data_IF_498805340764
#
_entry.id   IF_498805340764
#
_cell.length_a   1.000
_cell.length_b   1.000
_cell.length_c   1.000
_cell.angle_alpha   90.00
_cell.angle_beta   90.00
_cell.angle_gamma   90.00
#
_symmetry.space_group_name_H-M   'P 1'
#
loop_
_entity.id
_entity.type
_entity.pdbx_description
1 polymer ?
#
# COMPACT_ATOMS: atom_id res chain seq x y z
N UNK A 1 -6.08 34.34 16.47
CA UNK A 1 -5.01 33.52 16.78
C UNK A 1 -4.04 33.38 15.77
N UNK A 2 -2.75 32.88 16.46
CA UNK A 2 -2.03 33.06 15.30
C UNK A 2 -2.10 31.62 14.98
N UNK A 3 -1.74 31.12 13.29
CA UNK A 3 -1.90 29.84 13.00
C UNK A 3 -0.77 29.46 13.18
N UNK A 4 -0.26 28.15 13.47
CA UNK A 4 0.73 27.27 14.14
C UNK A 4 1.69 27.10 12.48
N UNK A 5 2.48 27.38 12.51
CA UNK A 5 3.07 26.35 11.48
C UNK A 5 3.36 25.36 10.89
N UNK A 6 2.83 24.54 9.76
CA UNK A 6 2.43 23.21 9.15
C UNK A 6 3.85 22.71 9.19
N UNK A 7 3.64 21.36 9.54
CA UNK A 7 4.79 20.52 8.68
C UNK A 7 4.16 19.22 8.27
N UNK A 8 4.33 19.21 6.86
CA UNK A 8 3.36 17.83 6.21
C UNK A 8 4.36 16.68 6.43
N UNK A 9 4.35 15.60 6.80
CA UNK A 9 5.11 14.50 6.57
C UNK A 9 4.12 13.66 5.49
N UNK A 10 4.90 13.32 4.84
CA UNK A 10 4.73 12.87 3.60
C UNK A 10 5.15 10.95 3.26
N UNK A 11 4.48 9.78 3.60
CA UNK A 11 4.87 8.48 3.70
C UNK A 11 4.38 7.71 2.14
N UNK A 12 5.40 7.27 2.16
CA UNK A 12 5.55 5.62 0.99
C UNK A 12 4.75 4.52 2.15
N UNK A 13 3.88 3.87 1.40
CA UNK A 13 2.95 3.05 1.94
C UNK A 13 3.80 1.36 2.05
N UNK A 14 4.28 1.04 0.79
CA UNK A 14 5.31 -0.30 0.95
C UNK A 14 6.44 -0.66 1.21
N UNK A 15 6.89 -1.17 1.56
CA UNK A 15 8.06 -0.95 2.41
C UNK A 15 8.83 0.10 2.98
N UNK A 16 7.75 0.77 3.37
CA UNK A 16 7.70 1.84 4.21
C UNK A 16 6.90 2.26 5.63
N UNK A 17 5.87 1.94 5.45
CA UNK A 17 4.73 1.82 6.63
C UNK A 17 4.51 0.24 6.74
N UNK A 18 4.48 -0.92 5.50
CA UNK A 18 4.17 -2.00 5.84
C UNK A 18 5.39 -2.60 5.41
N UNK A 19 6.12 -3.99 6.09
CA UNK A 19 7.38 -4.50 5.47
C UNK A 19 7.54 -5.19 3.83
N UNK A 20 6.17 -5.40 3.59
CA UNK A 20 5.87 -5.80 2.16
C UNK A 20 5.09 -5.39 1.37
N UNK A 21 5.26 -5.27 -0.11
CA UNK A 21 4.11 -5.00 -1.36
C UNK A 21 2.87 -5.63 -0.51
N UNK A 22 1.55 -4.52 -0.65
CA UNK A 22 0.50 -4.66 -0.38
C UNK A 22 -0.05 -5.96 -0.78
N UNK A 23 -0.23 -6.21 -2.04
CA UNK A 23 -0.54 -7.66 -3.10
C UNK A 23 -0.08 -8.85 -1.97
N UNK A 24 1.05 -8.84 -1.51
CA UNK A 24 1.53 -10.60 -0.94
C UNK A 24 0.81 -10.83 -0.15
N UNK A 25 0.49 -9.89 1.25
CA UNK A 25 -0.65 -10.03 2.47
C UNK A 25 -1.42 -10.85 1.83
N UNK A 26 -2.82 -10.53 1.11
CA UNK A 26 -3.87 -10.97 0.83
C UNK A 26 -3.87 -11.57 -0.76
N UNK A 27 -3.76 -10.63 -1.60
CA UNK A 27 -4.30 -10.87 -3.39
C UNK A 27 -3.81 -11.93 -3.34
N UNK A 28 -2.63 -11.90 -3.66
CA UNK A 28 -1.46 -12.92 -4.34
C UNK A 28 -2.29 -14.11 -3.72
N UNK A 29 -1.84 -14.43 -2.19
CA UNK A 29 -2.27 -15.89 -1.95
C UNK A 29 -3.85 -16.53 -2.11
N UNK A 30 -4.82 -15.42 -2.27
CA UNK A 30 -6.10 -15.59 -2.54
C UNK A 30 -6.21 -15.85 -3.92
N UNK A 31 -5.28 -16.10 -5.00
CA UNK A 31 -5.45 -16.72 -6.31
C UNK A 31 -4.74 -17.86 -6.15
N UNK A 32 -4.16 -18.56 -5.12
CA UNK A 32 -3.31 -20.01 -5.15
C UNK A 32 -1.92 -19.55 -5.75
N UNK A 33 -1.58 -18.50 -5.67
CA UNK A 33 -0.16 -17.89 -6.87
C UNK A 33 0.98 -18.15 -5.34
N UNK A 34 1.86 -18.56 -5.36
CA UNK A 34 3.37 -17.68 -4.83
C UNK A 34 4.06 -16.26 -5.36
N UNK A 35 4.29 -15.69 -4.42
CA UNK A 35 4.74 -14.47 -4.28
C UNK A 35 5.91 -14.05 -5.33
N UNK A 36 6.73 -14.89 -5.33
CA UNK A 36 7.78 -14.17 -6.50
C UNK A 36 7.44 -15.01 -7.75
N UNK A 37 6.57 -15.93 -8.36
CA UNK A 37 5.98 -16.40 -9.22
C UNK A 37 4.94 -15.42 -9.68
N UNK A 38 4.23 -14.36 -8.74
CA UNK A 38 3.61 -13.39 -9.62
C UNK A 38 4.47 -12.33 -9.79
N UNK A 39 5.64 -11.86 -8.84
CA UNK A 39 6.39 -10.89 -9.60
C UNK A 39 7.06 -11.38 -10.75
N UNK A 40 7.22 -12.61 -10.93
CA UNK A 40 8.61 -12.77 -11.75
C UNK A 40 7.58 -12.77 -13.10
N UNK A 41 6.11 -13.28 -13.06
CA UNK A 41 5.16 -12.62 -14.32
C UNK A 41 4.49 -11.24 -14.74
N UNK A 42 4.91 -10.85 -13.60
CA UNK A 42 4.46 -8.74 -13.81
C UNK A 42 6.12 -8.27 -14.10
N UNK A 43 6.73 -8.86 -13.49
CA UNK A 43 8.28 -7.81 -14.18
C UNK A 43 8.50 -8.75 -15.91
N UNK A 44 8.34 -9.67 -16.17
CA UNK A 44 8.72 -10.23 -17.24
C UNK A 44 7.68 -10.05 -18.16
N UNK A 45 6.37 -9.25 -17.70
CA UNK A 45 5.21 -8.46 -18.70
C UNK A 45 5.97 -7.18 -19.17
N UNK A 46 6.55 -6.85 -17.93
CA UNK A 46 6.59 -5.38 -17.76
C UNK A 46 7.91 -5.30 -18.88
N UNK A 47 8.45 -5.56 -19.19
CA UNK A 47 9.88 -6.02 -19.79
C UNK A 47 9.58 -6.02 -21.35
N UNK A 48 8.93 -6.66 -21.15
CA UNK A 48 8.94 -7.86 -22.55
C UNK A 48 7.99 -6.83 -23.46
N UNK A 49 6.84 -5.63 -22.97
CA UNK A 49 5.83 -4.64 -23.46
C UNK A 49 6.40 -3.66 -23.19
N UNK A 50 7.07 -3.34 -22.52
CA UNK A 50 7.91 -1.59 -21.90
C UNK A 50 6.81 -1.22 -21.19
N UNK A 51 6.20 -2.23 -20.43
CA UNK A 51 4.67 -1.26 -19.68
C UNK A 51 5.33 -0.89 -18.49
N UNK A 52 5.08 0.45 -17.52
CA UNK A 52 5.07 1.05 -16.81
C UNK A 52 5.01 -0.77 -14.91
N UNK A 53 5.58 -1.00 -14.42
CA UNK A 53 5.33 -2.04 -13.64
C UNK A 53 4.33 -1.80 -12.95
N UNK A 54 4.06 -0.45 -12.40
CA UNK A 54 2.63 -0.26 -11.32
C UNK A 54 1.69 -0.91 -11.80
N UNK A 55 1.48 -0.70 -13.10
CA UNK A 55 0.38 -0.91 -14.83
C UNK A 55 0.77 -2.43 -14.81
N UNK A 56 1.76 -3.14 -14.71
CA UNK A 56 1.83 -4.40 -15.21
C UNK A 56 1.58 -5.31 -14.04
N UNK A 57 1.85 -4.89 -12.94
CA UNK A 57 1.20 -5.91 -11.54
C UNK A 57 -0.43 -5.68 -12.15
N UNK A 58 -0.82 -4.51 -12.11
CA UNK A 58 -2.09 -4.39 -11.61
C UNK A 58 -3.08 -4.97 -12.91
N UNK A 59 -2.74 -4.75 -13.73
CA UNK A 59 -3.05 -5.73 -15.00
C UNK A 59 -3.09 -6.97 -14.81
N UNK A 60 -1.67 -7.55 -14.43
CA UNK A 60 -1.77 -9.20 -14.40
C UNK A 60 -2.67 -9.60 -13.07
N UNK A 61 -2.81 -8.13 -12.12
CA UNK A 61 -3.86 -8.68 -10.96
C UNK A 61 -5.44 -9.48 -11.76
N UNK A 62 -5.45 -8.77 -12.79
CA UNK A 62 -7.13 -8.50 -13.58
C UNK A 62 -7.41 -9.39 -14.40
N UNK A 63 -5.88 -9.96 -14.73
CA UNK A 63 -5.86 -11.14 -15.69
C UNK A 63 -6.20 -12.59 -14.73
N UNK A 64 -5.51 -12.63 -13.37
CA UNK A 64 -4.96 -13.50 -12.45
C UNK A 64 -6.90 -13.81 -11.66
N UNK A 65 -7.58 -12.59 -11.52
CA UNK A 65 -8.52 -12.85 -11.05
C UNK A 65 -9.51 -13.34 -11.69
N UNK A 66 -9.37 -12.96 -12.83
CA UNK A 66 -10.39 -13.38 -13.99
C UNK A 66 -9.93 -14.98 -14.54
N UNK A 67 -9.13 -15.10 -14.17
CA UNK A 67 -8.72 -17.58 -14.25
C UNK A 67 -9.20 -17.69 -12.99
N UNK A 68 -8.91 -17.06 -12.20
CA UNK A 68 -9.40 -17.61 -10.44
C UNK A 68 -10.60 -17.30 -10.23
N UNK A 69 -11.45 -16.43 -10.81
CA UNK A 69 -13.09 -16.43 -9.82
C UNK A 69 -12.69 -15.66 -8.75
N UNK A 70 -11.44 -14.45 -8.56
CA UNK A 70 -10.98 -13.67 -7.40
C UNK A 70 -11.86 -12.54 -7.98
N UNK A 71 -12.78 -12.22 -6.72
CA UNK A 71 -13.37 -10.53 -6.63
C UNK A 71 -12.00 -9.51 -6.78
N UNK A 72 -12.16 -8.11 -7.08
CA UNK A 72 -11.21 -7.12 -7.33
C UNK A 72 -12.07 -5.83 -7.32
N UNK A 73 -13.28 -6.15 -6.53
CA UNK A 73 -14.25 -4.99 -6.45
C UNK A 73 -13.45 -4.05 -5.04
N UNK A 74 -14.26 -2.92 -4.29
CA UNK A 74 -13.49 -2.33 -3.51
C UNK A 74 -13.48 -2.95 -1.93
N UNK A 75 -14.87 -3.65 -1.78
CA UNK A 75 -15.16 -4.35 -1.18
C UNK A 75 -13.82 -5.72 -0.29
N UNK A 76 -13.76 -6.03 -1.34
CA UNK A 76 -12.50 -7.20 -1.34
C UNK A 76 -11.27 -6.57 -0.97
N UNK A 77 -10.91 -5.33 -1.72
CA UNK A 77 -9.99 -4.89 -0.92
C UNK A 77 -9.50 -4.55 -0.15
N UNK A 78 -10.62 -3.88 0.53
CA UNK A 78 -11.05 -3.59 1.88
C UNK A 78 -10.39 -4.54 2.96
N UNK A 79 -11.55 -5.55 2.60
CA UNK A 79 -11.50 -7.27 3.31
C UNK A 79 -9.60 -7.73 3.23
N UNK A 80 -9.05 -7.59 2.19
CA UNK A 80 -7.39 -7.62 1.91
C UNK A 80 -6.72 -6.93 2.87
N UNK A 81 -7.12 -5.58 3.07
CA UNK A 81 -6.62 -4.80 3.67
C UNK A 81 -6.05 -5.01 5.19
N UNK A 82 -7.39 -5.49 5.76
CA UNK A 82 -7.28 -6.14 7.09
C UNK A 82 -6.07 -7.19 7.66
N UNK A 83 -5.93 -7.73 6.36
CA UNK A 83 -4.42 -8.74 6.87
C UNK A 83 -3.51 -7.69 6.52
N UNK A 84 -3.01 -6.55 5.80
CA UNK A 84 -1.74 -5.89 6.04
C UNK A 84 -0.97 -6.01 7.33
N UNK A 85 0.29 -6.27 6.83
CA UNK A 85 1.21 -6.49 8.36
C UNK A 85 1.43 -4.81 8.12
N UNK A 86 1.80 -3.98 9.40
CA UNK A 86 2.58 -3.13 9.39
C UNK A 86 4.12 -3.03 9.93
N UNK A 87 5.40 -2.32 10.03
CA UNK A 87 6.01 -2.00 10.89
C UNK A 87 5.75 -2.13 12.37
N UNK A 88 6.44 -2.44 13.25
CA UNK A 88 5.99 -2.69 14.96
C UNK A 88 6.92 -1.17 14.94
N UNK A 89 5.66 -0.30 15.87
CA UNK A 89 5.79 1.32 16.12
C UNK A 89 5.12 2.07 15.24
N UNK A 90 3.79 1.49 13.99
CA UNK A 90 3.51 2.35 12.96
C UNK A 90 2.00 2.58 13.64
N UNK A 91 1.72 1.72 14.04
CA UNK A 91 0.20 2.02 14.84
C UNK A 91 0.13 3.47 15.73
N UNK A 92 1.25 3.61 16.84
CA UNK A 92 1.51 4.34 17.52
C UNK A 92 2.48 5.34 17.07
N UNK A 93 2.75 5.84 15.88
CA UNK A 93 3.75 6.69 14.95
C UNK A 93 3.11 7.97 14.83
N UNK A 94 1.64 7.90 14.40
CA UNK A 94 1.42 9.49 14.19
C UNK A 94 0.70 9.92 15.22
N UNK A 95 0.13 9.70 16.50
CA UNK A 95 0.17 9.74 17.89
C UNK A 95 1.49 10.73 18.53
N UNK A 96 2.49 10.21 18.61
CA UNK A 96 3.90 10.20 19.23
C UNK A 96 4.39 11.60 18.53
N UNK A 97 4.14 11.59 16.90
CA UNK A 97 4.98 12.83 16.01
C UNK A 97 3.99 14.13 16.32
N UNK A 98 2.51 13.82 16.39
CA UNK A 98 1.50 14.97 16.64
C UNK A 98 1.88 15.31 17.58
N UNK A 99 1.83 14.90 19.22
CA UNK A 99 1.95 15.78 20.61
C UNK A 99 3.66 16.28 20.43
N UNK A 100 4.55 15.35 19.59
CA UNK A 100 6.30 16.09 19.53
C UNK A 100 5.90 17.42 18.88
N UNK A 101 4.84 17.40 17.92
CA UNK A 101 4.80 18.71 17.19
C UNK A 101 4.19 19.85 17.93
N UNK A 102 3.22 19.30 19.19
CA UNK A 102 2.48 20.24 19.34
C UNK A 102 3.51 20.86 20.62
N UNK A 103 4.23 20.11 21.40
CA UNK A 103 5.25 20.63 22.24
C UNK A 103 5.98 21.25 21.38
N UNK A 104 6.10 21.32 20.31
CA UNK A 104 7.66 22.48 19.61
C UNK A 104 6.76 23.49 18.79
N UNK A 105 5.28 23.52 19.12
CA UNK A 105 4.86 24.72 18.45
C UNK A 105 4.39 24.77 16.86
N UNK A 106 4.25 23.61 16.49
CA UNK A 106 4.15 22.95 15.13
C UNK A 106 2.33 22.37 15.04
N UNK A 107 2.30 22.29 13.75
CA UNK A 107 0.75 21.54 13.41
C UNK A 107 1.11 20.58 12.59
N UNK A 108 0.87 19.23 13.01
CA UNK A 108 1.63 18.32 11.91
C UNK A 108 0.85 17.65 11.14
N UNK A 109 0.92 17.53 9.90
CA UNK A 109 0.05 16.46 9.26
C UNK A 109 0.56 15.91 8.31
N UNK A 110 -0.07 14.44 8.36
CA UNK A 110 0.31 12.86 7.67
C UNK A 110 -0.64 12.72 6.41
N UNK A 111 0.49 12.49 5.47
CA UNK A 111 0.16 12.28 4.63
C UNK A 111 0.42 10.44 3.73
N UNK A 112 -0.01 9.84 3.18
CA UNK A 112 0.14 9.09 2.69
C UNK A 112 0.20 8.66 1.37
N UNK A 113 1.54 8.52 0.53
CA UNK A 113 1.30 8.89 -1.18
C UNK A 113 1.87 7.20 -1.62
N UNK A 114 1.44 6.88 -2.51
CA UNK A 114 1.68 5.42 -2.76
C UNK A 114 0.84 4.76 -4.41
N UNK A 115 1.22 4.45 -4.87
CA UNK A 115 1.60 3.54 -6.28
C UNK A 115 0.28 2.51 -6.22
N UNK A 116 0.08 2.12 -4.88
CA UNK A 116 -0.76 1.10 -4.75
C UNK A 116 -2.04 1.16 -4.93
N UNK A 117 -3.02 0.05 -4.13
CA UNK A 117 -4.66 0.58 -4.41
C UNK A 117 -5.13 0.88 -2.47
N UNK A 118 -5.72 1.87 -2.67
CA UNK A 118 -6.01 2.68 -1.92
C UNK A 118 -6.85 2.28 -1.20
N UNK A 119 -7.74 1.48 -1.08
CA UNK A 119 -9.11 0.86 -0.65
C UNK A 119 -8.11 -0.39 -0.11
N UNK A 120 -6.94 -0.67 -0.03
CA UNK A 120 -6.45 -1.77 0.86
C UNK A 120 -5.57 -1.09 1.90
N UNK A 121 -5.69 0.28 1.92
CA UNK A 121 -4.88 1.34 3.10
C UNK A 121 -6.44 1.47 4.16
N UNK A 122 -7.46 1.96 3.30
CA UNK A 122 -8.59 2.31 3.90
C UNK A 122 -9.26 1.57 4.87
#
# INVERSE_FOLDING_TARGET
MASLPIIALLYDFDRTLSPKDMQEDAFIPSIGMPTAQFWHESNGMAEQHQMDKVLAYMYLMLKKSKEKGRSIRRESFQDYGRSVELFPGVLDWFERINDYGDQKGYQIQHYIISSGLKEIIE
#
